data_IF_073384518058
#
_entry.id   IF_073384518058
#
_cell.length_a   1.000
_cell.length_b   1.000
_cell.length_c   1.000
_cell.angle_alpha   90.00
_cell.angle_beta   90.00
_cell.angle_gamma   90.00
#
_symmetry.space_group_name_H-M   'P 1'
#
loop_
_entity.id
_entity.type
_entity.pdbx_description
1 polymer ?
#
# COMPACT_ATOMS: atom_id res chain seq x y z
N UNK A 1 -26.15 2.92 -9.14
CA UNK A 1 -24.45 3.18 -8.80
C UNK A 1 -23.77 1.72 -8.61
N UNK A 2 -22.91 1.95 -9.47
CA UNK A 2 -21.85 0.81 -8.92
C UNK A 2 -21.19 0.71 -7.54
N UNK A 3 -21.38 -0.55 -7.32
CA UNK A 3 -20.97 -0.45 -5.77
C UNK A 3 -19.55 -1.08 -6.23
N UNK A 4 -18.58 -1.03 -5.54
CA UNK A 4 -17.20 -1.11 -4.77
C UNK A 4 -16.65 -2.35 -4.78
N UNK A 5 -17.75 -3.54 -4.73
CA UNK A 5 -17.21 -5.37 -5.06
C UNK A 5 -17.98 -5.38 -6.87
N UNK A 6 -18.66 -4.80 -7.10
CA UNK A 6 -18.93 -5.04 -8.89
C UNK A 6 -17.36 -4.08 -9.38
N UNK A 7 -17.11 -3.90 -9.06
CA UNK A 7 -15.66 -3.24 -9.90
C UNK A 7 -14.57 -3.84 -9.83
N UNK A 8 -14.27 -4.67 -7.98
CA UNK A 8 -13.85 -5.73 -7.82
C UNK A 8 -13.48 -6.94 -9.10
N UNK A 9 -14.78 -7.41 -9.23
CA UNK A 9 -15.40 -8.39 -9.68
C UNK A 9 -15.33 -8.23 -11.57
N UNK A 10 -15.45 -7.46 -12.09
CA UNK A 10 -15.24 -6.75 -13.54
C UNK A 10 -13.32 -6.59 -13.38
N UNK A 11 -12.66 -5.98 -12.56
CA UNK A 11 -10.97 -5.89 -13.02
C UNK A 11 -10.79 -7.43 -13.10
N UNK A 12 -10.90 -8.58 -11.61
CA UNK A 12 -10.62 -9.47 -11.82
C UNK A 12 -10.65 -10.57 -12.62
N UNK A 13 -11.97 -9.96 -13.27
CA UNK A 13 -12.50 -11.04 -14.53
C UNK A 13 -11.78 -10.80 -16.21
N UNK A 14 -11.60 -9.10 -15.98
CA UNK A 14 -11.03 -7.93 -16.95
C UNK A 14 -9.59 -9.17 -16.99
N UNK A 15 -8.89 -8.92 -15.99
CA UNK A 15 -7.19 -9.17 -15.99
C UNK A 15 -7.10 -10.92 -16.12
N UNK A 16 -7.95 -11.67 -15.89
CA UNK A 16 -8.12 -13.08 -15.81
C UNK A 16 -8.35 -13.58 -17.35
N UNK A 17 -9.71 -12.95 -18.29
CA UNK A 17 -10.07 -13.27 -19.28
C UNK A 17 -8.80 -12.61 -20.67
N UNK A 18 -8.19 -11.67 -19.90
CA UNK A 18 -7.20 -10.98 -21.29
C UNK A 18 -5.83 -11.47 -20.83
N UNK A 19 -5.33 -12.75 -19.69
CA UNK A 19 -4.00 -13.14 -19.06
C UNK A 19 -3.22 -12.24 -18.76
N UNK A 20 -4.03 -10.97 -18.22
CA UNK A 20 -2.54 -10.03 -17.74
C UNK A 20 -2.49 -10.32 -16.21
N UNK A 21 -2.78 -10.58 -15.36
CA UNK A 21 -2.66 -11.64 -14.43
C UNK A 21 -1.29 -12.38 -14.45
N UNK A 22 -0.77 -12.34 -13.26
CA UNK A 22 0.15 -13.41 -12.56
C UNK A 22 -0.07 -13.94 -11.24
N UNK A 23 0.66 -15.32 -10.94
CA UNK A 23 1.13 -15.73 -9.27
C UNK A 23 1.12 -15.14 -8.47
N UNK A 24 0.10 -14.49 -7.23
CA UNK A 24 -0.54 -15.57 -6.73
C UNK A 24 -2.30 -15.70 -7.18
N UNK A 25 -2.58 -17.29 -7.83
CA UNK A 25 -4.16 -17.10 -8.41
C UNK A 25 -4.40 -18.25 -7.62
N UNK A 26 -6.39 -17.79 -7.51
CA UNK A 26 -6.95 -17.01 -8.46
C UNK A 26 -6.59 -15.43 -7.90
N UNK A 27 -6.50 -14.66 -9.00
CA UNK A 27 -6.82 -13.21 -8.57
C UNK A 27 -7.82 -12.37 -8.17
N UNK A 28 -9.02 -13.36 -7.87
CA UNK A 28 -9.82 -12.50 -6.87
C UNK A 28 -9.65 -12.76 -5.53
N UNK A 29 -10.04 -11.99 -4.12
CA UNK A 29 -9.72 -11.23 -3.19
C UNK A 29 -8.67 -11.41 -2.86
N UNK A 30 -8.02 -10.98 -3.69
CA UNK A 30 -6.58 -10.11 -3.93
C UNK A 30 -6.52 -9.15 -4.62
N UNK A 31 -5.16 -8.35 -3.96
CA UNK A 31 -4.74 -7.05 -5.00
C UNK A 31 -3.82 -8.04 -5.93
N UNK A 32 -4.48 -7.88 -7.25
CA UNK A 32 -3.97 -8.61 -8.42
C UNK A 32 -2.50 -8.57 -8.86
N UNK A 33 -1.66 -9.63 -8.35
CA UNK A 33 -0.94 -9.24 -9.03
C UNK A 33 -0.59 -9.64 -10.78
N UNK A 34 0.43 -8.66 -11.96
CA UNK A 34 0.35 -8.24 -13.22
C UNK A 34 1.51 -8.36 -13.87
N UNK A 35 1.27 -8.44 -15.05
CA UNK A 35 2.51 -8.65 -16.24
C UNK A 35 2.77 -6.76 -16.47
N UNK A 36 3.97 -7.09 -16.15
CA UNK A 36 4.46 -5.35 -16.28
C UNK A 36 4.74 -4.80 -14.47
N UNK A 37 4.54 -5.25 -13.78
CA UNK A 37 4.73 -4.84 -12.08
C UNK A 37 6.24 -4.16 -11.98
N UNK A 38 7.23 -4.97 -12.66
CA UNK A 38 7.97 -4.40 -12.88
C UNK A 38 8.88 -3.04 -13.44
N UNK A 39 8.01 -2.86 -14.34
CA UNK A 39 8.05 -1.80 -15.28
C UNK A 39 7.24 -0.46 -14.94
N UNK A 40 6.25 -1.09 -14.06
CA UNK A 40 5.67 -0.02 -12.76
C UNK A 40 6.26 0.78 -11.86
N UNK A 41 7.27 -0.40 -11.31
CA UNK A 41 8.39 -0.38 -10.54
C UNK A 41 9.24 1.21 -11.28
N UNK A 42 9.78 0.70 -12.34
CA UNK A 42 10.75 1.66 -12.76
C UNK A 42 9.89 3.02 -13.45
N UNK A 43 9.26 2.94 -13.11
CA UNK A 43 8.24 4.14 -13.14
C UNK A 43 8.54 5.32 -12.20
N UNK A 44 8.43 4.89 -11.31
CA UNK A 44 8.17 5.40 -9.82
C UNK A 44 9.80 5.82 -9.05
N UNK A 45 10.67 5.18 -9.49
CA UNK A 45 12.46 5.81 -9.55
C UNK A 45 12.58 7.00 -9.90
N UNK A 46 11.97 7.25 -11.27
CA UNK A 46 12.19 8.21 -11.85
C UNK A 46 11.60 9.91 -11.10
N UNK A 47 10.27 9.36 -9.95
CA UNK A 47 9.75 10.45 -9.11
C UNK A 47 11.04 11.20 -8.22
N UNK A 48 10.18 12.50 -8.24
CA UNK A 48 11.51 13.19 -7.28
C UNK A 48 11.47 12.68 -6.16
N UNK A 49 10.01 12.75 -5.82
CA UNK A 49 9.14 12.38 -4.27
C UNK A 49 10.11 10.53 -3.90
N UNK A 50 10.56 9.91 -4.59
CA UNK A 50 10.89 8.49 -4.88
C UNK A 50 12.52 8.67 -4.05
N UNK A 51 13.26 9.69 -5.36
CA UNK A 51 14.65 10.10 -5.11
C UNK A 51 15.02 10.77 -3.43
N UNK A 52 14.35 11.80 -2.99
CA UNK A 52 14.41 11.83 -1.84
C UNK A 52 14.24 11.07 -0.57
N UNK A 53 13.12 10.14 -0.88
CA UNK A 53 12.64 9.45 0.47
C UNK A 53 13.70 8.50 0.67
N UNK A 54 13.64 8.30 2.15
CA UNK A 54 14.29 7.09 2.65
C UNK A 54 14.02 6.21 3.38
N UNK A 55 12.81 6.63 4.14
CA UNK A 55 12.08 5.85 5.11
C UNK A 55 10.85 5.50 4.01
N UNK A 56 10.17 4.03 3.83
CA UNK A 56 9.43 4.00 2.44
C UNK A 56 8.51 2.61 3.25
N UNK A 57 7.37 2.57 3.25
CA UNK A 57 6.36 1.98 3.55
C UNK A 57 5.26 1.47 2.30
N UNK A 58 5.72 0.10 2.55
CA UNK A 58 5.44 -0.38 1.24
C UNK A 58 4.19 -1.71 1.51
N UNK A 59 3.11 -2.01 0.81
CA UNK A 59 1.91 -3.23 1.17
C UNK A 59 2.85 -4.62 1.04
N UNK A 60 2.17 -5.27 1.45
CA UNK A 60 2.60 -6.71 1.24
C UNK A 60 2.20 -7.41 -0.16
N UNK A 61 1.46 -7.04 -0.34
CA UNK A 61 0.77 -7.78 -2.02
C UNK A 61 1.66 -8.27 -3.33
N UNK A 62 1.60 -8.92 -3.55
CA UNK A 62 2.39 -9.88 -4.50
C UNK A 62 2.81 -8.86 -5.96
N UNK A 63 2.31 -7.60 -6.34
CA UNK A 63 2.71 -6.97 -7.16
C UNK A 63 3.80 -5.85 -6.69
N UNK A 64 3.74 -5.65 -5.45
CA UNK A 64 4.71 -4.79 -4.86
C UNK A 64 6.16 -5.18 -4.30
N UNK A 65 6.14 -6.46 -4.71
CA UNK A 65 7.58 -7.03 -4.66
C UNK A 65 8.64 -6.69 -5.55
N UNK A 66 8.58 -5.73 -6.66
CA UNK A 66 9.76 -5.25 -7.58
C UNK A 66 9.44 -3.81 -6.79
N UNK A 67 8.79 -2.75 -5.89
CA UNK A 67 8.83 -2.13 -5.44
C UNK A 67 9.74 -2.37 -4.22
N UNK A 68 9.49 -3.15 -3.29
CA UNK A 68 10.56 -3.14 -2.50
C UNK A 68 11.25 -3.84 -2.06
N UNK A 69 11.61 -4.67 -3.38
CA UNK A 69 13.24 -4.93 -3.69
C UNK A 69 14.48 -4.07 -4.40
N UNK A 70 13.32 -2.48 -5.13
CA UNK A 70 14.23 -1.46 -5.63
C UNK A 70 14.55 -0.64 -4.64
N UNK A 71 13.38 -0.52 -3.67
CA UNK A 71 13.71 0.45 -2.43
C UNK A 71 15.07 0.14 -1.84
N UNK A 72 15.02 -1.33 -1.61
CA UNK A 72 16.54 -2.10 -1.07
C UNK A 72 17.68 -1.79 -1.50
N UNK A 73 17.36 -2.08 -3.14
CA UNK A 73 18.19 -1.84 -3.92
C UNK A 73 19.02 -0.52 -3.98
N UNK A 74 18.33 0.53 -4.02
CA UNK A 74 18.36 2.24 -3.93
C UNK A 74 19.02 2.60 -2.59
N UNK A 75 19.59 1.17 -1.53
CA UNK A 75 20.06 1.86 -0.35
C UNK A 75 18.77 2.46 0.87
N UNK A 76 17.19 2.30 0.21
CA UNK A 76 16.12 2.80 1.37
C UNK A 76 16.15 1.91 2.30
N UNK A 77 15.22 2.51 3.53
CA UNK A 77 14.63 1.58 4.62
C UNK A 77 13.10 1.06 4.34
N UNK A 78 12.96 0.07 4.31
CA UNK A 78 11.90 -0.52 3.78
C UNK A 78 10.98 -1.06 5.08
N UNK A 79 9.78 -0.21 5.13
CA UNK A 79 8.93 -0.90 6.24
C UNK A 79 7.67 -1.86 5.60
N UNK A 80 7.17 -2.72 5.91
CA UNK A 80 5.66 -3.51 5.48
C UNK A 80 5.06 -3.65 6.46
N UNK A 81 3.84 -3.66 6.60
CA UNK A 81 2.75 -3.84 7.97
C UNK A 81 2.93 -5.26 7.80
N UNK A 82 2.93 -5.67 9.36
CA UNK A 82 2.50 -7.07 9.27
C UNK A 82 0.45 -7.25 9.17
N UNK A 83 0.15 -8.55 9.08
CA UNK A 83 -1.05 -9.12 9.09
C UNK A 83 -1.81 -8.57 10.18
N UNK A 84 -2.86 -7.04 10.41
CA UNK A 84 -3.79 -6.81 10.93
C UNK A 84 -2.73 -5.91 12.11
N UNK A 85 -1.41 -5.86 11.71
CA UNK A 85 -0.57 -4.68 12.29
C UNK A 85 -0.36 -5.38 13.59
N UNK A 86 -0.20 -6.52 14.46
CA UNK A 86 -0.08 -7.23 15.18
C UNK A 86 1.07 -6.89 15.73
N UNK A 87 1.71 -7.17 14.89
CA UNK A 87 3.25 -6.48 15.35
C UNK A 87 3.95 -5.73 14.86
N UNK A 88 3.29 -4.62 14.78
CA UNK A 88 3.58 -3.48 13.81
C UNK A 88 4.13 -3.79 12.22
N UNK A 89 5.17 -3.50 12.12
CA UNK A 89 5.88 -3.35 10.82
C UNK A 89 7.13 -4.33 10.81
N UNK A 90 7.33 -5.13 10.25
CA UNK A 90 9.05 -5.28 9.62
C UNK A 90 9.43 -4.05 9.14
N UNK A 91 10.89 -3.70 9.47
CA UNK A 91 12.00 -2.71 9.15
C UNK A 91 12.83 -3.60 8.71
N UNK A 92 13.07 -3.61 7.33
CA UNK A 92 14.48 -3.72 6.86
C UNK A 92 15.15 -2.53 5.96
N UNK A 93 16.31 -2.54 7.12
CA UNK A 93 17.42 -1.50 6.71
C UNK A 93 18.67 -2.06 5.28
N UNK A 94 18.51 -1.15 4.63
CA UNK A 94 19.33 -1.66 3.42
C UNK A 94 20.67 -2.16 4.07
N UNK A 95 21.07 -2.27 5.04
CA UNK A 95 22.53 -2.46 6.05
C UNK A 95 22.73 -3.68 6.15
N UNK A 96 21.65 -4.16 6.16
CA UNK A 96 20.98 -5.81 6.86
C UNK A 96 20.91 -7.04 5.64
N UNK A 97 21.56 -6.28 4.41
CA UNK A 97 20.86 -6.79 3.14
C UNK A 97 22.33 -7.34 2.65
N UNK A 98 23.09 -8.52 2.70
CA UNK A 98 23.81 -8.38 1.38
C UNK A 98 23.44 -8.06 0.12
N UNK A 99 24.34 -7.64 -0.39
CA UNK A 99 24.16 -7.55 -2.14
C UNK A 99 24.35 -8.42 -2.92
N UNK A 100 22.81 -7.94 -3.60
CA UNK A 100 22.21 -8.76 -4.50
C UNK A 100 21.27 -10.13 -3.64
N UNK A 101 20.71 -9.89 -2.58
CA UNK A 101 19.71 -10.50 -2.21
C UNK A 101 18.77 -9.73 -2.02
N UNK A 102 18.51 -8.14 -2.34
CA UNK A 102 17.59 -7.49 -2.08
C UNK A 102 15.94 -8.03 -2.65
N UNK A 103 16.16 -9.18 -3.58
CA UNK A 103 14.63 -9.13 -4.46
C UNK A 103 13.99 -10.13 -2.66
N UNK A 104 14.95 -11.15 -2.31
CA UNK A 104 14.97 -12.42 -1.38
C UNK A 104 14.66 -11.31 -0.13
N UNK A 105 15.38 -10.21 0.62
CA UNK A 105 15.27 -9.58 1.50
C UNK A 105 13.45 -9.22 1.26
N UNK A 106 13.44 -8.53 0.59
CA UNK A 106 11.92 -8.04 -0.14
C UNK A 106 10.47 -9.14 0.28
N UNK A 107 11.10 -10.04 0.03
CA UNK A 107 9.75 -11.26 0.15
C UNK A 107 9.17 -11.77 1.13
N UNK A 108 7.92 -11.87 1.02
CA UNK A 108 7.17 -11.94 2.60
C UNK A 108 7.84 -13.32 3.21
N UNK A 109 8.20 -14.65 2.17
CA UNK A 109 8.87 -15.84 2.98
C UNK A 109 10.48 -15.64 3.28
N UNK A 110 11.01 -14.94 3.31
CA UNK A 110 11.90 -14.57 3.89
C UNK A 110 12.17 -13.59 4.56
N UNK A 111 11.19 -12.06 4.00
CA UNK A 111 11.84 -10.79 5.09
C UNK A 111 12.16 -10.92 6.75
N UNK A 112 11.62 -11.40 7.02
CA UNK A 112 11.89 -12.00 8.95
C UNK A 112 13.42 -12.10 8.98
N UNK A 113 13.91 -13.04 8.38
CA UNK A 113 15.59 -13.33 8.33
C UNK A 113 16.52 -12.13 7.74
N UNK A 114 15.91 -11.00 7.28
CA UNK A 114 16.47 -10.19 7.40
C UNK A 114 16.26 -8.98 8.11
N UNK A 115 14.88 -8.76 8.25
CA UNK A 115 13.88 -7.49 9.00
C UNK A 115 13.93 -7.41 10.16
N UNK A 116 13.81 -6.76 10.99
CA UNK A 116 13.31 -6.31 12.22
C UNK A 116 11.80 -6.32 12.62
N UNK A 117 10.86 -7.11 13.09
CA UNK A 117 9.93 -6.73 13.86
C UNK A 117 10.06 -5.32 14.98
N UNK A 118 8.95 -4.05 14.39
CA UNK A 118 9.06 -2.72 15.47
C UNK A 118 7.67 -2.56 15.72
N UNK A 119 7.95 -2.02 17.09
CA UNK A 119 6.37 -2.14 17.40
C UNK A 119 5.92 -0.49 17.09
N UNK A 120 5.08 0.08 17.44
CA UNK A 120 4.16 1.05 16.61
C UNK A 120 5.26 2.45 17.34
N UNK A 121 5.64 2.53 18.51
CA UNK A 121 6.65 3.33 18.94
C UNK A 121 7.35 3.72 18.21
N UNK A 122 7.90 2.76 17.92
CA UNK A 122 9.57 2.57 17.41
C UNK A 122 9.36 2.83 15.69
N UNK A 123 7.91 3.16 14.80
CA UNK A 123 7.55 3.32 13.55
C UNK A 123 8.67 4.64 13.22
N UNK A 124 9.87 4.95 12.79
CA UNK A 124 10.29 6.24 12.28
C UNK A 124 9.52 7.09 11.15
N UNK A 125 9.72 8.09 11.02
CA UNK A 125 8.80 8.84 10.18
C UNK A 125 8.99 8.42 8.55
N UNK A 126 7.98 8.25 8.15
CA UNK A 126 7.86 7.52 6.74
C UNK A 126 7.89 9.04 5.52
N UNK A 127 8.45 8.83 4.35
CA UNK A 127 8.57 9.94 3.16
C UNK A 127 7.71 9.70 1.99
N UNK A 128 7.31 8.01 2.10
CA UNK A 128 6.81 7.63 0.73
C UNK A 128 5.52 6.50 1.47
N UNK A 129 4.61 5.86 0.94
CA UNK A 129 3.52 5.00 0.83
C UNK A 129 3.23 4.19 -0.29
N UNK A 130 3.24 3.49 -0.12
CA UNK A 130 2.59 2.54 -1.51
C UNK A 130 2.01 1.64 -1.17
N UNK A 131 0.57 2.01 -1.72
CA UNK A 131 -0.56 0.77 -1.46
C UNK A 131 -1.02 0.51 -2.61
N UNK A 132 -1.60 -1.41 -2.67
CA UNK A 132 -1.85 -1.77 -3.96
C UNK A 132 -3.50 -1.78 -3.80
N UNK A 133 -3.76 -1.60 -5.51
CA UNK A 133 -5.53 -1.19 -5.24
C UNK A 133 -5.68 -1.88 -6.59
N UNK A 134 -7.17 -2.85 -6.60
CA UNK A 134 -7.49 -3.73 -7.30
C UNK A 134 -8.20 -2.98 -8.41
N UNK A 135 -8.80 -1.31 -8.19
CA UNK A 135 -8.98 -0.50 -8.99
C UNK A 135 -8.91 0.87 -8.78
N UNK A 136 -8.32 1.70 -9.84
CA UNK A 136 -7.87 3.11 -9.76
C UNK A 136 -8.61 4.19 -10.32
N UNK A 137 -9.44 5.14 -10.13
CA UNK A 137 -9.78 6.15 -10.78
C UNK A 137 -8.52 7.00 -10.93
N UNK A 138 -8.27 8.08 -12.31
CA UNK A 138 -7.34 8.55 -12.69
C UNK A 138 -7.07 10.23 -11.72
N UNK A 139 -8.26 10.28 -10.81
CA UNK A 139 -8.34 11.39 -9.94
C UNK A 139 -8.06 10.63 -8.74
N UNK A 140 -7.55 9.73 -8.56
CA UNK A 140 -6.68 9.20 -6.89
C UNK A 140 -7.82 8.23 -6.48
N UNK A 141 -8.98 8.29 -6.53
CA UNK A 141 -9.67 6.69 -5.65
C UNK A 141 -9.13 5.82 -6.26
N UNK A 142 -9.45 5.32 -5.31
CA UNK A 142 -8.90 3.85 -5.06
C UNK A 142 -9.85 2.60 -4.88
N UNK A 143 -10.02 1.39 -5.23
CA UNK A 143 -10.55 0.22 -4.64
C UNK A 143 -9.92 -0.86 -3.91
N UNK A 144 -9.22 -0.97 -2.57
CA UNK A 144 -8.40 -2.18 -2.72
C UNK A 144 -9.59 -3.92 -2.34
N UNK A 145 -8.90 -4.71 -1.80
CA UNK A 145 -9.48 -5.96 -1.80
C UNK A 145 -10.72 -6.04 -1.11
N UNK A 146 -11.45 -5.07 -0.13
CA UNK A 146 -12.52 -5.30 0.82
C UNK A 146 -12.48 -4.72 2.02
N UNK A 147 -11.47 -5.15 2.57
CA UNK A 147 -10.70 -5.58 4.27
C UNK A 147 -10.26 -4.39 4.65
N UNK A 148 -10.47 -2.89 4.13
CA UNK A 148 -9.85 -1.65 4.56
C UNK A 148 -9.00 -1.60 5.44
N UNK A 149 -7.58 -2.42 5.60
CA UNK A 149 -6.51 -2.42 6.06
C UNK A 149 -5.77 -1.43 5.30
N UNK A 150 -5.66 -0.89 4.27
CA UNK A 150 -4.48 -0.07 3.68
C UNK A 150 -5.20 1.41 4.07
N UNK A 151 -6.36 1.70 4.12
CA UNK A 151 -6.96 3.11 4.67
C UNK A 151 -6.43 3.63 6.30
N UNK A 152 -7.03 1.94 7.05
CA UNK A 152 -6.40 2.40 8.32
C UNK A 152 -4.64 1.91 8.72
N UNK A 153 -3.79 1.76 7.76
CA UNK A 153 -2.91 1.90 7.63
C UNK A 153 -2.19 3.42 8.00
N UNK A 154 -2.21 3.95 6.67
CA UNK A 154 -2.26 5.73 6.55
C UNK A 154 -2.67 6.00 7.87
N UNK A 155 -4.09 6.21 8.18
CA UNK A 155 -4.14 7.00 8.83
C UNK A 155 -3.53 6.48 10.28
N UNK A 156 -3.55 5.20 10.82
CA UNK A 156 -2.86 5.22 11.95
C UNK A 156 -1.31 5.66 12.10
N UNK A 157 -0.73 5.89 10.82
CA UNK A 157 0.72 6.28 10.83
C UNK A 157 0.82 7.92 11.10
N UNK A 158 -0.91 8.30 10.24
CA UNK A 158 -0.89 10.02 11.11
C UNK A 158 -1.02 10.14 12.52
N UNK A 159 -1.85 8.90 13.00
CA UNK A 159 -2.08 9.60 14.57
C UNK A 159 -0.94 9.44 15.02
N UNK A 160 -0.04 8.51 14.94
CA UNK A 160 1.69 8.32 14.98
C UNK A 160 2.66 9.63 15.01
N UNK A 161 1.32 10.53 14.39
CA UNK A 161 2.47 11.91 13.96
C UNK A 161 3.07 11.75 12.53
N UNK A 162 2.70 10.94 11.59
CA UNK A 162 3.43 11.23 10.86
C UNK A 162 2.94 12.31 9.87
N UNK A 163 3.75 12.86 8.96
CA UNK A 163 3.54 13.90 8.07
C UNK A 163 2.57 13.60 7.07
N UNK A 164 1.75 14.70 6.25
CA UNK A 164 0.88 13.84 5.21
C UNK A 164 1.89 13.85 3.97
N UNK A 165 2.38 12.46 3.69
CA UNK A 165 3.36 11.87 2.56
C UNK A 165 2.49 11.76 1.29
N UNK A 166 3.42 11.61 0.07
CA UNK A 166 2.84 11.28 -1.34
C UNK A 166 2.22 9.76 -1.08
N UNK A 167 1.13 9.22 -1.94
CA UNK A 167 0.95 8.07 -1.99
C UNK A 167 1.31 7.51 -3.16
N UNK A 168 1.50 5.98 -3.49
CA UNK A 168 1.97 5.64 -4.51
C UNK A 168 1.32 4.48 -5.13
N UNK A 169 -0.28 4.24 -5.98
CA UNK A 169 -0.37 3.26 -6.47
C UNK A 169 0.39 2.35 -7.53
N UNK A 170 0.84 1.87 -7.66
CA UNK A 170 1.43 0.59 -8.50
C UNK A 170 0.20 -0.89 -9.58
N UNK A 171 -0.35 -0.42 -10.56
CA UNK A 171 -0.90 -1.45 -11.15
C UNK A 171 -1.04 -1.68 -12.22
N UNK A 172 -1.78 -2.27 -13.10
CA UNK A 172 -1.48 -2.33 -14.76
C UNK A 172 -2.45 -1.27 -15.42
N UNK A 173 -2.51 -0.91 -16.21
CA UNK A 173 -3.41 0.10 -17.13
C UNK A 173 -4.54 -0.25 -17.11
N UNK A 174 -5.28 -1.49 -17.37
CA UNK A 174 -6.26 -2.26 -17.18
C UNK A 174 -7.14 -2.33 -15.79
N UNK A 175 -6.43 -2.07 -15.13
CA UNK A 175 -6.84 -1.58 -13.40
C UNK A 175 -7.01 0.03 -13.33
N UNK A 176 -6.92 0.53 -14.30
CA UNK A 176 -7.27 2.19 -14.38
C UNK A 176 -8.97 2.37 -14.42
N UNK A 177 -10.15 2.91 -14.09
CA UNK A 177 -11.42 3.02 -14.40
C UNK A 177 -11.93 4.46 -14.62
N UNK A 178 -12.68 4.35 -15.10
CA UNK A 178 -13.62 5.19 -15.54
C UNK A 178 -15.18 5.36 -14.85
N UNK A 179 -15.32 4.26 -14.04
CA UNK A 179 -16.30 4.39 -13.43
C UNK A 179 -16.43 5.08 -11.97
N UNK A 180 -17.24 5.77 -11.75
CA UNK A 180 -17.27 6.46 -10.53
C UNK A 180 -17.40 5.68 -9.50
N UNK A 181 -16.41 6.12 -8.10
CA UNK A 181 -15.90 4.88 -7.37
C UNK A 181 -16.37 5.83 -6.60
N UNK A 182 -17.95 4.99 -5.23
CA UNK A 182 -18.01 5.52 -4.33
C UNK A 182 -16.93 5.70 -2.68
N UNK A 183 -16.98 7.00 -2.45
CA UNK A 183 -15.88 7.14 -1.34
C UNK A 183 -16.41 7.90 -0.10
N UNK A 184 -15.98 7.03 1.02
CA UNK A 184 -15.98 7.14 2.39
C UNK A 184 -15.01 8.00 2.95
N UNK A 185 -15.45 8.86 3.56
CA UNK A 185 -14.37 10.22 4.49
C UNK A 185 -12.79 9.21 4.76
N UNK A 186 -12.93 7.87 5.21
CA UNK A 186 -11.75 7.14 5.51
C UNK A 186 -11.00 6.58 4.31
N UNK A 187 -11.21 7.20 3.37
CA UNK A 187 -10.97 6.29 1.81
C UNK A 187 -9.60 7.18 1.38
N UNK A 188 -8.22 6.46 1.31
CA UNK A 188 -7.23 6.95 1.15
C UNK A 188 -7.11 7.38 -0.10
N UNK A 189 -6.59 8.01 -0.81
CA UNK A 189 -6.62 8.37 -2.19
C UNK A 189 -5.04 8.62 -2.73
N UNK A 190 -4.64 8.14 -3.59
CA UNK A 190 -3.09 8.28 -4.24
C UNK A 190 -3.36 9.64 -5.10
N UNK A 191 -1.78 9.97 -5.09
CA UNK A 191 -1.50 11.01 -5.38
C UNK A 191 -0.71 10.75 -6.47
N UNK A 192 0.11 9.49 -7.23
CA UNK A 192 0.59 9.30 -8.19
C UNK A 192 0.21 7.65 -8.47
N UNK A 193 -0.11 7.26 -9.70
CA UNK A 193 -0.37 6.00 -10.44
C UNK A 193 0.79 5.50 -11.23
N UNK A 194 1.30 4.37 -10.84
CA UNK A 194 2.13 3.80 -11.74
C UNK A 194 1.48 2.74 -12.42
N UNK A 195 1.48 2.59 -13.70
CA UNK A 195 1.12 1.64 -14.94
C UNK A 195 2.60 0.68 -15.37
N UNK A 196 2.32 -0.16 -16.12
CA UNK A 196 3.32 -0.95 -16.95
C UNK A 196 3.24 0.25 -18.72
N UNK A 197 2.95 1.11 -18.33
CA UNK A 197 2.94 2.43 -19.83
C UNK A 197 3.15 3.51 -19.08
N UNK A 198 2.82 4.26 -18.08
CA UNK A 198 3.04 5.22 -17.71
C UNK A 198 2.88 5.81 -16.65
N UNK A 199 3.48 7.14 -15.67
CA UNK A 199 3.42 7.34 -14.91
C UNK A 199 2.16 8.50 -14.71
N UNK A 200 0.87 8.47 -13.99
CA UNK A 200 0.15 9.68 -13.55
C UNK A 200 0.29 9.96 -12.84
N UNK A 201 -0.13 11.52 -12.45
CA UNK A 201 0.00 12.33 -11.39
C UNK A 201 -1.99 13.04 -11.42
N UNK A 202 -2.06 12.13 -10.14
CA UNK A 202 -4.08 12.14 -10.31
C UNK A 202 -4.82 13.63 -10.02
N UNK A 203 -3.92 14.68 -9.50
CA UNK A 203 -4.31 15.94 -8.90
C UNK A 203 -5.46 15.45 -7.79
N UNK A 204 -5.48 14.81 -7.29
CA UNK A 204 -7.04 14.37 -6.36
C UNK A 204 -7.33 15.71 -5.55
N UNK A 205 -8.35 16.34 -6.02
CA UNK A 205 -9.52 17.34 -5.19
C UNK A 205 -9.85 16.41 -3.65
N UNK A 206 -9.33 15.43 -3.54
CA UNK A 206 -9.79 14.95 -2.18
C UNK A 206 -8.26 14.42 -1.14
N UNK A 207 -9.01 15.20 0.39
CA UNK A 207 -8.10 15.00 1.06
C UNK A 207 -7.91 13.31 1.51
N UNK A 208 -6.50 13.20 2.02
CA UNK A 208 -6.06 12.13 2.21
C UNK A 208 -6.92 11.98 4.00
N UNK A 209 -6.90 11.06 4.55
CA UNK A 209 -7.08 10.55 6.45
C UNK A 209 -6.40 11.47 6.89
N UNK A 210 -6.47 12.45 7.57
CA UNK A 210 -5.50 12.96 8.61
C UNK A 210 -5.71 12.37 9.87
N UNK A 211 -5.74 10.79 10.23
CA UNK A 211 -5.70 10.68 11.46
C UNK A 211 -6.78 9.78 11.49
N UNK A 212 -7.38 8.59 12.43
CA UNK A 212 -8.30 7.40 12.53
C UNK A 212 -9.79 8.41 13.03
N UNK A 213 -10.43 8.23 12.29
CA UNK A 213 -11.74 8.83 12.51
C UNK A 213 -12.63 7.92 13.62
N UNK A 214 -11.94 7.79 14.49
CA UNK A 214 -12.22 7.64 15.84
C UNK A 214 -14.04 7.25 15.92
N UNK A 215 -14.36 8.64 15.93
CA UNK A 215 -16.21 8.27 15.99
C UNK A 215 -17.00 7.35 14.84
N UNK A 216 -16.19 6.67 13.99
CA UNK A 216 -16.56 5.78 13.32
C UNK A 216 -15.97 4.40 13.08
N UNK A 217 -15.20 4.26 14.12
CA UNK A 217 -14.91 2.82 15.14
C UNK A 217 -16.10 2.20 15.28
N UNK A 218 -16.34 1.15 15.22
CA UNK A 218 -17.25 0.19 15.69
C UNK A 218 -16.67 -0.63 16.62
N UNK A 219 -17.29 -0.82 17.77
CA UNK A 219 -17.05 -2.01 19.19
C UNK A 219 -16.40 -2.93 18.62
N UNK A 220 -16.88 -3.80 17.77
CA UNK A 220 -16.38 -4.97 16.88
C UNK A 220 -15.18 -4.93 16.22
N UNK A 221 -14.95 -3.70 15.32
CA UNK A 221 -13.60 -3.51 14.88
C UNK A 221 -12.42 -2.96 16.16
N UNK A 222 -12.77 -2.46 17.36
CA UNK A 222 -12.24 -2.36 18.49
C UNK A 222 -11.68 -3.43 19.05
N UNK A 223 -12.66 -4.32 18.85
CA UNK A 223 -12.24 -6.03 19.40
C UNK A 223 -11.21 -6.74 18.39
N UNK A 224 -11.05 -7.06 17.32
CA UNK A 224 -11.08 -7.62 16.37
C UNK A 224 -9.46 -6.74 15.99
N UNK A 225 -9.45 -6.06 16.27
CA UNK A 225 -8.51 -4.87 16.33
C UNK A 225 -7.44 -4.37 17.04
N UNK A 226 -6.65 -5.61 18.02
CA UNK A 226 -6.18 -4.86 18.88
C UNK A 226 -4.97 -3.74 18.69
N UNK A 227 -4.69 -3.57 17.17
CA UNK A 227 -3.56 -2.24 16.89
C UNK A 227 -4.86 -0.87 17.50
N UNK A 228 -5.68 -1.08 16.94
CA UNK A 228 -6.43 0.39 17.55
C UNK A 228 -6.96 0.86 18.92
N UNK A 229 -6.63 -0.53 19.92
CA UNK A 229 -6.51 -0.43 21.36
C UNK A 229 -5.49 0.01 21.64
N UNK A 230 -4.34 -0.31 21.24
CA UNK A 230 -2.85 1.05 21.68
C UNK A 230 -2.21 1.64 20.99
N UNK A 231 -3.15 2.24 20.16
CA UNK A 231 -3.07 3.91 19.27
C UNK A 231 -3.83 4.75 20.19
N UNK A 232 -5.52 4.34 20.77
CA UNK A 232 -6.12 4.65 21.89
C UNK A 232 -5.29 5.32 22.55
N UNK A 233 -5.08 4.55 23.64
CA UNK A 233 -4.36 4.15 24.99
C UNK A 233 -2.84 5.54 24.70
N UNK A 234 -2.16 5.34 23.29
CA UNK A 234 -1.09 6.02 22.88
C UNK A 234 -0.95 7.59 22.82
N UNK A 235 -2.65 8.00 21.78
CA UNK A 235 -2.67 8.92 21.39
C UNK A 235 -3.92 9.55 22.46
N UNK A 236 -4.77 9.10 22.90
CA UNK A 236 -6.05 9.90 23.61
C UNK A 236 -5.98 9.50 24.98
N UNK A 237 -5.50 8.32 25.93
CA UNK A 237 -4.72 8.03 26.95
C UNK A 237 -4.37 8.75 28.38
#
# INVERSE_FOLDING_TARGET
MVTKQEIRELKWEYLTGNKLGRFPFPLQNRIPNFKGAEKAANFVITMPEYEKAKVIKVNPDAPQLPNRAQILKDGKVLLVPTPRLKAGFIMIKPEWVPAGEERKAASLSHMKSYGREIVLTEVPKIDLFFVGSVALHKDGRRIGKGEGYADREYAIMRELGNPDVPVIGTVHSAQLTDIDIPRDPFDLTVDRIATESELIKTNSPYRKPAGIQWELVTESEFEEMPVLKEIWELTRG
#
